data_IF_535313240384
#
_entry.id   IF_535313240384
#
_cell.length_a   1.000
_cell.length_b   1.000
_cell.length_c   1.000
_cell.angle_alpha   90.00
_cell.angle_beta   90.00
_cell.angle_gamma   90.00
#
_symmetry.space_group_name_H-M   'P 1'
#
loop_
_entity.id
_entity.type
_entity.pdbx_description
1 polymer ?
#
# COMPACT_ATOMS: atom_id res chain seq x y z
N UNK A 1 -20.25 0.40 -19.21
CA UNK A 1 -18.97 -0.50 -18.75
C UNK A 1 -19.57 -1.32 -18.02
N UNK A 2 -18.78 -2.95 -18.40
CA UNK A 2 -18.57 -4.33 -17.92
C UNK A 2 -19.32 -4.25 -16.65
N UNK A 3 -20.25 -4.67 -16.12
CA UNK A 3 -20.67 -4.79 -14.54
C UNK A 3 -20.13 -6.18 -14.48
N UNK A 4 -19.03 -6.46 -14.64
CA UNK A 4 -18.38 -8.03 -13.48
C UNK A 4 -17.95 -7.18 -12.54
N UNK A 5 -18.54 -7.63 -11.62
CA UNK A 5 -18.81 -7.10 -10.19
C UNK A 5 -17.53 -6.77 -9.36
N UNK A 6 -16.73 -5.91 -9.36
CA UNK A 6 -15.39 -5.48 -8.77
C UNK A 6 -15.02 -6.38 -7.77
N UNK A 7 -16.25 -6.87 -6.39
CA UNK A 7 -16.28 -7.85 -5.32
C UNK A 7 -15.99 -8.87 -5.80
N UNK A 8 -16.30 -9.19 -7.16
CA UNK A 8 -15.76 -10.79 -7.07
C UNK A 8 -14.68 -10.81 -7.97
N UNK A 9 -13.96 -9.88 -8.06
CA UNK A 9 -12.86 -10.20 -8.66
C UNK A 9 -11.39 -9.80 -7.49
N UNK A 10 -12.20 -8.90 -6.58
CA UNK A 10 -11.39 -8.07 -5.51
C UNK A 10 -10.59 -9.26 -4.81
N UNK A 11 -11.18 -10.51 -4.10
CA UNK A 11 -10.22 -11.27 -3.42
C UNK A 11 -8.77 -11.93 -3.99
N UNK A 12 -9.07 -12.09 -5.77
CA UNK A 12 -7.81 -12.13 -6.39
C UNK A 12 -6.61 -11.36 -6.15
N UNK A 13 -7.38 -10.27 -6.44
CA UNK A 13 -6.71 -8.54 -6.29
C UNK A 13 -5.06 -8.69 -5.44
N UNK A 14 -5.02 -9.28 -4.06
CA UNK A 14 -4.25 -8.71 -3.23
C UNK A 14 -3.00 -9.87 -3.63
N UNK A 15 -3.13 -10.87 -4.00
CA UNK A 15 -1.89 -11.80 -4.46
C UNK A 15 -1.36 -11.26 -6.31
N UNK A 16 -2.18 -10.64 -6.40
CA UNK A 16 -1.17 -10.01 -7.74
C UNK A 16 -0.57 -8.31 -7.05
N UNK A 17 -1.37 -7.82 -6.59
CA UNK A 17 -0.38 -6.20 -5.75
C UNK A 17 0.96 -6.88 -4.83
N UNK A 18 0.86 -8.07 -4.13
CA UNK A 18 1.62 -8.74 -3.46
C UNK A 18 2.92 -9.58 -4.18
N UNK A 19 2.80 -10.12 -5.58
CA UNK A 19 3.69 -10.05 -6.58
C UNK A 19 4.33 -8.37 -7.28
N UNK A 20 3.49 -7.49 -7.46
CA UNK A 20 3.90 -6.12 -8.26
C UNK A 20 4.86 -5.44 -6.98
N UNK A 21 4.57 -5.30 -5.97
CA UNK A 21 4.96 -5.46 -4.63
C UNK A 21 6.68 -5.38 -4.83
N UNK A 22 6.79 -6.72 -5.38
CA UNK A 22 8.51 -7.50 -5.18
C UNK A 22 8.93 -6.89 -6.44
N UNK A 23 7.91 -6.27 -7.85
CA UNK A 23 8.50 -5.89 -9.19
C UNK A 23 10.45 -5.53 -8.73
N UNK A 24 11.11 -6.04 -9.94
CA UNK A 24 12.41 -5.27 -10.36
C UNK A 24 11.85 -3.82 -10.76
N UNK A 25 11.17 -3.40 -11.16
CA UNK A 25 10.87 -1.95 -11.61
C UNK A 25 9.98 -1.14 -10.74
N UNK A 26 10.46 -0.01 -9.99
CA UNK A 26 10.18 0.79 -8.55
C UNK A 26 9.06 1.38 -9.73
N UNK A 27 8.59 1.86 -10.74
CA UNK A 27 7.12 2.20 -11.21
C UNK A 27 6.30 1.04 -11.11
N UNK A 28 6.50 0.05 -10.95
CA UNK A 28 5.31 -1.24 -10.82
C UNK A 28 5.23 -1.38 -9.28
N UNK A 29 6.35 -1.23 -8.44
CA UNK A 29 6.06 -0.82 -7.16
C UNK A 29 5.07 0.26 -6.36
N UNK A 30 5.37 1.15 -7.09
CA UNK A 30 4.47 2.32 -6.82
C UNK A 30 3.17 2.55 -7.29
N UNK A 31 3.22 1.59 -8.64
CA UNK A 31 1.40 1.17 -9.07
C UNK A 31 0.93 0.24 -7.82
N UNK A 32 1.88 -0.79 -7.17
CA UNK A 32 1.55 -1.26 -6.53
C UNK A 32 0.85 -0.90 -5.24
N UNK A 33 1.77 0.26 -4.90
CA UNK A 33 1.08 0.84 -3.74
C UNK A 33 -0.17 1.38 -3.97
N UNK A 34 -0.47 2.32 -5.12
CA UNK A 34 -1.73 3.19 -5.41
C UNK A 34 -2.65 2.06 -5.18
N UNK A 35 -2.36 0.60 -6.08
CA UNK A 35 -3.72 -0.19 -5.82
C UNK A 35 -3.83 -0.99 -4.71
N UNK A 36 -3.23 -0.77 -3.92
CA UNK A 36 -3.44 -1.66 -2.46
C UNK A 36 -4.24 -0.50 -1.80
N UNK A 37 -4.17 0.58 -1.82
CA UNK A 37 -5.04 1.72 -1.01
C UNK A 37 -6.32 1.29 -1.57
N UNK A 38 -6.68 1.14 -2.92
CA UNK A 38 -7.94 0.88 -3.27
C UNK A 38 -8.64 -0.08 -2.81
N UNK A 39 -7.65 -1.12 -2.80
CA UNK A 39 -7.67 -2.73 -1.96
C UNK A 39 -8.31 -2.36 -0.73
N UNK A 40 -7.93 -1.91 0.26
CA UNK A 40 -8.25 -1.63 2.03
C UNK A 40 -9.80 -0.68 1.55
N UNK A 41 -10.36 -0.29 0.73
CA UNK A 41 -11.57 0.36 0.96
C UNK A 41 -12.56 -0.74 0.26
N UNK A 42 -12.01 -1.90 -0.72
CA UNK A 42 -13.26 -2.42 -1.21
C UNK A 42 -13.62 -4.70 -0.58
N UNK A 43 -11.90 -4.54 0.58
CA UNK A 43 -11.83 -5.96 1.46
C UNK A 43 -11.53 -4.91 3.09
N UNK A 44 -12.21 -4.91 3.60
CA UNK A 44 -12.08 -4.49 4.95
C UNK A 44 -11.74 -5.76 5.53
N UNK A 45 -12.17 -6.71 5.57
CA UNK A 45 -11.94 -7.82 5.98
C UNK A 45 -10.40 -8.55 5.73
N UNK A 46 -10.09 -7.99 5.20
CA UNK A 46 -8.63 -8.71 4.30
C UNK A 46 -6.67 -7.94 5.03
N UNK A 47 -7.53 -7.13 6.28
CA UNK A 47 -6.74 -5.72 6.07
C UNK A 47 -5.19 -6.50 6.70
N UNK A 48 -5.06 -7.86 7.48
CA UNK A 48 -3.56 -8.11 7.80
C UNK A 48 -3.05 -8.65 6.82
N UNK A 49 -3.69 -8.60 5.46
CA UNK A 49 -2.85 -9.67 4.39
C UNK A 49 -1.87 -8.04 3.99
N UNK A 50 -2.92 -6.73 3.87
CA UNK A 50 -2.67 -5.94 2.99
C UNK A 50 -1.62 -5.19 3.80
N UNK A 51 -1.72 -4.84 5.20
CA UNK A 51 -0.79 -4.06 6.52
C UNK A 51 0.74 -5.42 5.49
N UNK A 52 0.65 -6.73 5.43
CA UNK A 52 2.00 -6.90 5.25
C UNK A 52 2.57 -6.84 4.01
N UNK A 53 1.73 -6.08 2.96
CA UNK A 53 2.56 -6.06 1.44
C UNK A 53 2.39 -4.26 1.86
N UNK A 54 1.87 -3.55 2.70
CA UNK A 54 2.46 -2.61 3.16
C UNK A 54 3.75 -1.99 3.90
N UNK A 55 3.78 -2.70 4.75
CA UNK A 55 5.00 -3.46 5.35
C UNK A 55 6.11 -3.14 4.15
N UNK A 56 6.22 -4.24 3.18
CA UNK A 56 7.13 -3.77 2.39
C UNK A 56 7.41 -2.78 1.27
N UNK A 57 6.40 -2.62 0.94
CA UNK A 57 6.60 -1.00 0.13
C UNK A 57 6.49 0.03 0.95
N UNK A 58 6.79 0.11 2.09
CA UNK A 58 7.47 1.28 3.25
C UNK A 58 8.84 1.03 3.19
N UNK A 59 9.34 -0.60 3.22
CA UNK A 59 10.40 -0.71 3.43
C UNK A 59 11.42 -0.40 1.50
N UNK A 60 11.10 0.24 0.86
CA UNK A 60 11.21 -0.05 -0.28
C UNK A 60 12.40 1.16 -0.36
N UNK A 61 13.31 0.73 -1.60
CA UNK A 61 14.51 1.82 -1.66
C UNK A 61 13.91 3.02 -2.19
N UNK A 62 13.35 3.15 -3.21
CA UNK A 62 12.43 4.07 -3.95
C UNK A 62 11.54 5.29 -3.48
N UNK A 63 12.25 6.03 -3.04
CA UNK A 63 11.24 7.29 -1.95
C UNK A 63 9.44 7.49 -2.91
N UNK A 64 9.55 7.65 -4.35
CA UNK A 64 8.38 7.40 -5.10
C UNK A 64 7.49 6.39 -4.77
N UNK A 65 7.96 5.06 -3.98
CA UNK A 65 7.43 4.11 -3.55
C UNK A 65 6.74 3.91 -2.29
N UNK A 66 7.20 4.99 -1.52
CA UNK A 66 7.56 4.80 -0.10
C UNK A 66 5.94 5.96 -0.24
N UNK A 67 6.47 6.74 -0.42
CA UNK A 67 5.12 8.19 -0.96
C UNK A 67 3.74 7.73 -1.16
N UNK A 68 3.54 6.75 -1.84
CA UNK A 68 2.69 5.87 -2.50
C UNK A 68 1.81 5.12 -1.21
N UNK A 69 3.26 4.49 -1.03
CA UNK A 69 2.36 3.88 1.00
C UNK A 69 2.02 4.84 1.92
N UNK A 70 2.78 6.00 2.01
CA UNK A 70 2.11 7.14 2.96
C UNK A 70 0.62 7.25 2.80
N UNK A 71 0.05 7.62 1.63
CA UNK A 71 -1.32 7.63 2.06
C UNK A 71 -1.75 6.57 2.00
N UNK A 72 -1.60 5.31 2.09
CA UNK A 72 -1.80 4.29 2.30
C UNK A 72 -1.85 3.84 4.09
N UNK A 73 -0.83 4.44 4.97
CA UNK A 73 -0.92 4.75 6.18
C UNK A 73 -1.86 5.63 6.99
N UNK A 74 -2.49 6.83 6.19
CA UNK A 74 -3.12 7.79 6.47
C UNK A 74 -4.18 7.49 6.20
N UNK A 75 -4.88 6.65 5.47
CA UNK A 75 -6.18 5.92 5.04
C UNK A 75 -6.15 4.95 6.32
N UNK A 76 -5.27 4.33 6.34
CA UNK A 76 -5.37 3.25 7.56
C UNK A 76 -5.68 3.43 8.82
N UNK A 77 -4.78 4.73 8.91
CA UNK A 77 -4.71 5.25 10.71
C UNK A 77 -6.24 6.15 10.71
N UNK A 78 -7.16 5.98 9.95
CA UNK A 78 -8.57 6.53 9.60
C UNK A 78 -9.17 5.45 10.10
N UNK A 79 -8.95 4.39 9.54
CA UNK A 79 -10.00 2.72 10.17
C UNK A 79 -9.18 1.80 10.98
N UNK A 80 -7.78 1.99 11.13
CA UNK A 80 -7.39 0.86 12.02
C UNK A 80 -6.67 1.71 13.08
N UNK A 81 -6.51 0.89 14.57
CA UNK A 81 -5.21 1.61 15.53
C UNK A 81 -4.05 0.73 15.22
N UNK A 82 -4.00 -0.25 14.51
CA UNK A 82 -3.00 -0.75 14.08
C UNK A 82 -2.28 -0.65 13.58
N UNK A 83 -2.11 0.56 12.80
CA UNK A 83 -1.12 0.92 12.02
C UNK A 83 -0.07 2.39 12.24
N UNK A 84 -0.88 2.17 13.77
CA UNK A 84 0.26 2.71 14.60
C UNK A 84 1.75 1.91 14.74
N UNK A 85 1.27 0.40 14.64
CA UNK A 85 2.51 0.02 14.89
C UNK A 85 3.58 -0.29 13.88
N UNK A 86 3.10 0.33 12.48
CA UNK A 86 3.61 -0.18 11.22
C UNK A 86 4.89 1.38 11.06
N UNK A 87 4.00 2.53 11.61
CA UNK A 87 4.26 3.79 11.60
C UNK A 87 5.46 3.93 12.53
N UNK A 88 5.46 3.23 13.94
CA UNK A 88 6.75 2.94 14.48
C UNK A 88 7.76 1.97 14.36
N UNK A 89 8.01 1.08 13.43
CA UNK A 89 8.65 0.28 12.82
C UNK A 89 9.40 1.05 11.85
N UNK A 90 9.06 1.91 11.22
CA UNK A 90 9.73 2.54 9.67
C UNK A 90 9.39 4.60 9.93
N UNK A 91 10.05 5.46 11.38
CA UNK A 91 9.69 6.21 11.88
C UNK A 91 10.52 7.44 10.69
N UNK A 92 12.05 6.68 10.43
CA UNK A 92 12.97 7.50 9.85
C UNK A 92 13.04 7.58 8.11
N UNK A 93 12.74 6.66 8.00
CA UNK A 93 12.08 6.82 6.42
C UNK A 93 11.05 7.35 5.57
N UNK A 94 9.70 7.18 6.34
CA UNK A 94 8.76 8.05 6.28
C UNK A 94 9.48 9.91 6.60
N UNK A 95 10.43 9.95 7.53
CA UNK A 95 10.78 11.62 8.01
C UNK A 95 11.70 11.94 6.07
N UNK A 96 12.39 11.07 6.03
CA UNK A 96 13.52 10.99 4.79
C UNK A 96 12.77 10.90 3.46
N UNK A 97 11.77 10.54 3.07
CA UNK A 97 10.65 10.54 1.91
C UNK A 97 9.75 11.86 2.09
N UNK A 98 9.23 12.45 3.07
CA UNK A 98 8.36 13.50 3.21
C UNK A 98 8.96 14.92 2.17
N UNK A 99 10.36 15.04 1.81
CA UNK A 99 10.63 16.57 0.97
C UNK A 99 10.54 15.96 -0.51
N UNK A 100 10.34 14.44 -0.85
CA UNK A 100 10.48 14.30 -2.33
C UNK A 100 9.31 13.57 -2.48
N UNK A 101 8.26 13.93 -2.17
CA UNK A 101 6.84 13.84 -2.75
C UNK A 101 6.46 14.96 -3.11
N UNK A 102 6.89 14.89 -4.59
CA UNK A 102 6.48 15.48 -5.79
C UNK A 102 5.24 15.07 -6.51
N UNK A 103 4.20 16.04 -6.18
CA UNK A 103 2.46 15.83 -6.41
C UNK A 103 2.24 14.54 -7.25
#
# INVERSE_FOLDING_TARGET
>A
MAGIRLHAIAPLVPVAVKKCAKDPSAYVRKCAAYALCKLCDLLPEESTTLEEVLDVLISDHSPGVVGGSELLLLHLKSVSPNCLALISKHPRRLCETLPDIEQ
#
